data_IF_511876627886
#
_entry.id   IF_511876627886
#
_cell.length_a   1.000
_cell.length_b   1.000
_cell.length_c   1.000
_cell.angle_alpha   90.00
_cell.angle_beta   90.00
_cell.angle_gamma   90.00
#
_symmetry.space_group_name_H-M   'P 1'
#
loop_
_entity.id
_entity.type
_entity.pdbx_description
1 polymer ?
#
# COMPACT_ATOMS: atom_id res chain seq x y z
N UNK A 1 22.65 -17.01 -13.03
CA UNK A 1 22.14 -17.87 -12.27
C UNK A 1 20.34 -17.66 -11.76
N UNK A 2 19.46 -18.54 -13.05
CA UNK A 2 18.30 -18.22 -12.37
C UNK A 2 17.35 -17.93 -10.91
N UNK A 3 17.49 -17.32 -10.10
CA UNK A 3 16.64 -17.87 -8.65
C UNK A 3 15.55 -18.34 -8.71
N UNK A 4 15.17 -19.63 -8.41
CA UNK A 4 14.19 -20.71 -8.75
C UNK A 4 13.24 -19.50 -7.87
N UNK A 5 12.15 -18.91 -8.09
CA UNK A 5 11.52 -18.15 -6.64
C UNK A 5 11.10 -16.86 -7.18
N UNK A 6 11.72 -16.07 -8.01
CA UNK A 6 11.62 -14.21 -8.48
C UNK A 6 9.98 -14.00 -8.57
N UNK A 7 9.92 -14.94 -10.11
CA UNK A 7 7.96 -14.29 -10.46
C UNK A 7 7.45 -15.00 -9.17
N UNK A 8 7.46 -15.95 -8.30
CA UNK A 8 6.69 -16.60 -7.83
C UNK A 8 6.23 -15.79 -6.36
N UNK A 9 7.60 -14.83 -5.90
CA UNK A 9 7.39 -13.83 -4.82
C UNK A 9 6.54 -12.75 -4.94
N UNK A 10 6.60 -12.17 -6.42
CA UNK A 10 5.93 -11.03 -6.99
C UNK A 10 4.91 -11.38 -7.01
N UNK A 11 4.60 -12.92 -7.65
CA UNK A 11 3.17 -12.89 -7.77
C UNK A 11 2.05 -13.59 -6.36
N UNK A 12 2.57 -13.37 -5.35
CA UNK A 12 1.71 -14.27 -4.31
C UNK A 12 1.50 -13.10 -3.56
N UNK A 13 2.49 -11.85 -3.66
CA UNK A 13 2.49 -11.03 -2.96
C UNK A 13 1.37 -9.81 -3.69
N UNK A 14 1.48 -9.58 -4.91
CA UNK A 14 0.30 -9.15 -5.45
C UNK A 14 -1.34 -9.64 -5.30
N UNK A 15 -1.02 -10.79 -5.40
CA UNK A 15 -2.50 -11.39 -5.01
C UNK A 15 -3.02 -11.57 -3.82
N UNK A 16 -1.90 -11.84 -2.66
CA UNK A 16 -2.36 -11.34 -1.70
C UNK A 16 -3.10 -9.73 -1.39
N UNK A 17 -2.22 -8.96 -2.28
CA UNK A 17 -2.86 -7.48 -2.58
C UNK A 17 -4.18 -7.43 -2.85
N UNK A 18 -4.36 -7.97 -4.22
CA UNK A 18 -5.68 -8.59 -4.79
C UNK A 18 -6.89 -9.16 -3.35
N UNK A 19 -6.90 -10.06 -2.90
CA UNK A 19 -7.54 -10.42 -1.99
C UNK A 19 -7.55 -9.30 -0.92
N UNK A 20 -6.36 -8.90 -0.22
CA UNK A 20 -6.80 -7.62 0.80
C UNK A 20 -7.38 -6.38 -0.06
N UNK A 21 -7.46 -6.27 -1.60
CA UNK A 21 -8.27 -5.10 -1.80
C UNK A 21 -9.72 -5.54 -1.66
N UNK A 22 -10.01 -6.50 -1.85
CA UNK A 22 -11.36 -7.27 -1.98
C UNK A 22 -12.14 -7.14 -0.77
N UNK A 23 -11.27 -7.88 0.38
CA UNK A 23 -11.60 -7.22 1.47
C UNK A 23 -11.95 -6.33 2.30
N UNK A 24 -11.19 -5.50 1.58
CA UNK A 24 -10.99 -3.93 1.97
C UNK A 24 -12.16 -3.31 1.44
N UNK A 25 -13.25 -3.57 0.56
CA UNK A 25 -14.00 -3.05 -0.05
C UNK A 25 -15.12 -3.80 0.08
N UNK A 26 -15.34 -5.21 0.52
CA UNK A 26 -16.60 -5.79 1.11
C UNK A 26 -16.48 -6.34 2.58
N UNK A 27 -15.62 -5.36 3.58
CA UNK A 27 -16.25 -5.12 4.87
C UNK A 27 -16.56 -3.84 5.41
N UNK A 28 -17.23 -3.22 4.72
CA UNK A 28 -17.56 -1.68 5.36
C UNK A 28 -17.94 -1.85 6.77
N UNK A 29 -19.02 -2.35 7.01
CA UNK A 29 -19.87 -2.33 8.11
C UNK A 29 -18.62 -2.74 9.18
N UNK A 30 -17.70 -3.57 9.12
CA UNK A 30 -16.35 -3.59 10.00
C UNK A 30 -15.77 -2.25 10.01
N UNK A 31 -15.57 -1.84 9.01
CA UNK A 31 -14.74 -1.02 8.77
C UNK A 31 -15.08 0.54 9.79
N UNK A 32 -16.52 0.50 9.52
CA UNK A 32 -17.50 1.78 10.45
C UNK A 32 -17.08 1.61 12.02
N UNK A 33 -16.21 0.96 12.85
CA UNK A 33 -16.32 0.49 13.94
C UNK A 33 -15.02 0.64 14.07
N UNK A 34 -14.31 0.62 13.44
CA UNK A 34 -12.53 0.66 13.88
C UNK A 34 -12.46 2.77 13.10
N UNK A 35 -12.42 3.28 13.75
CA UNK A 35 -12.30 4.51 12.75
C UNK A 35 -11.08 5.38 13.76
N UNK A 36 -10.34 5.91 13.43
CA UNK A 36 -9.16 7.24 14.18
C UNK A 36 -9.47 8.20 13.22
N UNK A 37 -9.26 9.21 13.75
CA UNK A 37 -9.69 10.58 12.78
C UNK A 37 -10.45 10.57 11.92
N UNK A 38 -11.32 10.11 11.85
CA UNK A 38 -12.76 9.92 10.91
C UNK A 38 -12.15 8.88 9.52
N UNK A 39 -11.05 8.48 9.78
CA UNK A 39 -10.66 7.36 9.19
C UNK A 39 -10.85 6.08 9.11
N UNK A 40 -11.35 4.88 8.62
CA UNK A 40 -11.44 3.62 8.50
C UNK A 40 -10.02 2.98 8.64
N UNK A 41 -9.74 2.52 9.86
CA UNK A 41 -8.70 1.78 9.80
C UNK A 41 -8.01 0.08 9.20
N UNK A 42 -9.47 -0.36 9.26
CA UNK A 42 -9.38 -1.57 8.95
C UNK A 42 -8.93 -1.73 7.00
N UNK A 43 -8.70 -1.15 6.58
CA UNK A 43 -8.10 -0.89 5.10
C UNK A 43 -6.70 -1.21 5.15
N UNK A 44 -6.08 -0.50 5.90
CA UNK A 44 -4.63 0.11 6.27
C UNK A 44 -3.91 -1.30 7.37
N UNK A 45 -4.90 -2.03 8.39
CA UNK A 45 -4.96 -3.28 8.60
C UNK A 45 -4.64 -4.31 8.05
N UNK A 46 -5.71 -4.93 7.37
CA UNK A 46 -5.71 -5.41 5.97
C UNK A 46 -4.48 -5.82 5.28
N UNK A 47 -4.34 -4.44 4.45
CA UNK A 47 -2.94 -4.46 3.78
C UNK A 47 -1.72 -4.62 5.00
N UNK A 48 -1.64 -3.65 5.56
CA UNK A 48 -0.22 -4.06 6.77
C UNK A 48 -0.28 -5.25 6.84
N UNK A 49 -1.17 -6.36 7.29
CA UNK A 49 -0.84 -7.67 7.20
C UNK A 49 -0.45 -8.08 6.53
N UNK A 50 -1.33 -8.08 5.10
CA UNK A 50 -0.20 -8.27 3.69
C UNK A 50 1.22 -8.30 3.98
N UNK A 51 1.85 -6.29 4.26
CA UNK A 51 3.29 -6.46 3.79
C UNK A 51 3.20 -6.59 4.93
N UNK A 52 3.46 -6.90 6.01
CA UNK A 52 3.97 -7.99 7.44
C UNK A 52 4.22 -9.20 7.26
N UNK A 53 3.34 -10.01 6.79
CA UNK A 53 3.52 -11.13 6.23
C UNK A 53 4.64 -11.18 4.88
N UNK A 54 4.14 -10.79 3.91
CA UNK A 54 5.47 -10.89 3.59
C UNK A 54 6.97 -10.42 3.35
N UNK A 55 6.83 -9.83 4.48
CA UNK A 55 8.59 -8.96 5.34
C UNK A 55 9.24 -10.55 6.00
N UNK A 56 8.08 -11.26 6.83
CA UNK A 56 8.59 -12.28 7.62
C UNK A 56 8.25 -13.39 6.38
N UNK A 57 7.19 -13.77 6.08
CA UNK A 57 7.68 -15.09 4.95
C UNK A 57 8.99 -14.57 4.00
N UNK A 58 9.27 -14.05 3.23
CA UNK A 58 10.06 -13.28 2.23
C UNK A 58 11.11 -13.20 2.76
N UNK A 59 11.28 -11.61 3.29
CA UNK A 59 12.16 -11.21 3.62
C UNK A 59 12.89 -11.17 4.64
N UNK A 60 12.67 -12.06 5.28
CA UNK A 60 13.62 -12.95 6.87
C UNK A 60 13.41 -11.83 7.76
N UNK A 61 12.56 -10.88 7.84
CA UNK A 61 12.33 -10.23 9.00
C UNK A 61 11.89 -10.97 10.37
N UNK A 62 12.26 -10.19 10.94
CA UNK A 62 11.65 -10.64 12.95
C UNK A 62 10.17 -10.57 12.57
N UNK A 63 9.19 -11.03 13.48
CA UNK A 63 7.84 -10.83 14.14
C UNK A 63 8.05 -9.47 14.23
N UNK A 64 8.84 -8.76 15.09
CA UNK A 64 8.85 -7.36 15.46
C UNK A 64 8.70 -6.07 14.14
N UNK A 65 10.46 -6.89 13.27
CA UNK A 65 9.60 -6.23 11.97
C UNK A 65 8.74 -5.92 11.29
N UNK A 66 8.33 -7.34 11.18
CA UNK A 66 7.36 -7.37 10.43
C UNK A 66 5.50 -6.10 11.06
N UNK A 67 5.28 -6.19 12.34
CA UNK A 67 4.07 -5.45 13.26
C UNK A 67 4.82 -4.23 13.23
N UNK A 68 6.26 -3.49 13.35
CA UNK A 68 6.49 -2.05 13.13
C UNK A 68 6.43 -2.19 11.25
N UNK A 69 6.22 -2.39 10.26
CA UNK A 69 5.61 -2.72 8.63
C UNK A 69 4.18 -2.36 8.98
N UNK A 70 3.39 -3.09 9.75
CA UNK A 70 2.24 -3.16 9.63
C UNK A 70 1.29 -1.85 10.42
N UNK A 71 2.13 -1.37 11.67
CA UNK A 71 2.10 0.06 11.71
C UNK A 71 2.39 0.64 10.89
N UNK A 72 3.28 0.93 11.00
CA UNK A 72 3.78 2.43 9.46
C UNK A 72 2.77 2.07 8.50
N UNK A 73 2.36 1.27 8.01
CA UNK A 73 1.29 0.75 6.86
C UNK A 73 -0.43 1.38 6.95
N UNK A 74 -0.32 1.72 8.30
CA UNK A 74 -1.68 1.64 9.06
C UNK A 74 -1.54 3.43 9.23
N UNK A 75 -0.50 3.55 9.49
CA UNK A 75 0.04 5.67 9.47
C UNK A 75 -0.41 6.17 8.39
N UNK A 76 0.67 5.21 7.53
CA UNK A 76 0.30 5.92 5.82
C UNK A 76 -0.52 5.71 5.66
N UNK A 77 -1.83 5.19 5.78
CA UNK A 77 -3.16 4.98 5.52
C UNK A 77 -3.63 6.21 5.97
N UNK A 78 -3.61 6.02 6.97
CA UNK A 78 -4.55 7.69 7.82
C UNK A 78 -4.10 8.52 7.10
N UNK A 79 -2.88 8.95 6.60
CA UNK A 79 -2.14 10.55 6.43
C UNK A 79 -2.42 10.41 5.07
N UNK A 80 -2.39 8.90 4.01
CA UNK A 80 -2.98 9.29 2.86
C UNK A 80 -5.04 9.80 2.14
N UNK A 81 -5.17 8.94 2.94
CA UNK A 81 -6.70 9.83 3.50
C UNK A 81 -6.95 11.05 3.80
N UNK A 82 -6.30 11.20 4.94
CA UNK A 82 -6.57 12.69 5.15
C UNK A 82 -5.95 14.15 4.17
N UNK A 83 -4.43 13.51 3.86
CA UNK A 83 -3.82 14.18 2.94
C UNK A 83 -4.91 14.61 1.91
N UNK A 84 -5.62 13.72 1.42
CA UNK A 84 -6.52 13.32 0.35
C UNK A 84 -7.96 14.63 0.33
N UNK A 85 -7.96 14.25 1.76
CA UNK A 85 -9.36 15.30 2.20
C UNK A 85 -8.74 16.80 2.23
N UNK A 86 -7.72 16.98 2.60
CA UNK A 86 -7.39 18.16 3.03
C UNK A 86 -6.87 18.69 1.57
N UNK A 87 -6.48 18.05 0.52
CA UNK A 87 -5.95 18.92 -0.84
C UNK A 87 -7.32 18.76 -1.35
N UNK A 88 -8.70 17.89 -1.60
CA UNK A 88 -9.61 18.01 -2.31
C UNK A 88 -11.06 19.15 -1.80
N UNK A 89 -10.56 19.51 -0.48
CA UNK A 89 -11.66 21.07 0.00
C UNK A 89 -12.02 21.65 -0.59
N UNK A 90 -11.02 22.42 -1.71
CA UNK A 90 -11.28 23.48 -2.41
C UNK A 90 -11.84 23.09 -3.98
N UNK A 91 -12.27 21.63 -4.33
CA UNK A 91 -13.23 21.21 -5.57
C UNK A 91 -12.29 20.73 -7.03
N UNK A 92 -12.99 20.33 -8.24
CA UNK A 92 -12.73 19.06 -8.58
C UNK A 92 -11.29 19.04 -9.09
N UNK A 93 -10.73 20.43 -9.51
CA UNK A 93 -8.92 20.50 -10.01
C UNK A 93 -8.52 19.83 -9.51
N UNK A 94 -8.37 19.66 -7.64
CA UNK A 94 -7.95 19.36 -6.60
C UNK A 94 -7.96 17.66 -6.83
N UNK A 95 -8.98 16.93 -6.86
CA UNK A 95 -9.31 15.98 -7.06
C UNK A 95 -8.22 15.08 -7.29
N UNK A 96 -7.67 15.15 -8.83
CA UNK A 96 -6.53 14.14 -9.35
C UNK A 96 -4.87 14.60 -8.80
N UNK A 97 -5.16 15.59 -7.92
CA UNK A 97 -4.10 16.19 -7.50
C UNK A 97 -3.71 15.28 -5.87
N UNK A 98 -5.23 15.19 -5.84
CA UNK A 98 -5.36 15.06 -4.22
C UNK A 98 -5.31 12.72 -4.34
N UNK A 99 -5.86 12.56 -5.11
CA UNK A 99 -5.14 11.59 -5.27
C UNK A 99 -4.29 10.98 -5.84
N UNK A 100 -3.39 11.39 -6.46
CA UNK A 100 -1.79 11.45 -6.88
C UNK A 100 -0.78 11.36 -5.69
N UNK A 101 -1.25 12.11 -4.66
CA UNK A 101 -0.83 13.13 -3.30
C UNK A 101 -0.84 11.39 -2.18
N UNK A 102 -2.40 11.33 -2.28
CA UNK A 102 -2.43 10.46 -1.43
C UNK A 102 -1.87 8.97 -1.73
N UNK A 103 -1.87 8.27 -3.05
CA UNK A 103 -1.71 7.27 -3.49
C UNK A 103 -0.17 7.34 -3.09
N UNK A 104 0.69 7.97 -3.74
CA UNK A 104 1.79 8.47 -3.03
C UNK A 104 2.76 8.44 -1.50
N UNK A 105 1.71 8.67 -1.07
CA UNK A 105 2.09 8.83 0.69
C UNK A 105 1.35 7.52 1.01
N UNK A 106 0.48 6.97 0.92
CA UNK A 106 0.26 5.41 1.08
C UNK A 106 1.19 4.18 0.62
N UNK A 107 1.85 4.36 -0.16
CA UNK A 107 2.92 3.64 -0.94
C UNK A 107 4.36 4.46 -0.43
N UNK A 108 4.70 5.40 -0.32
CA UNK A 108 5.64 5.42 0.54
C UNK A 108 5.74 5.43 1.92
N UNK A 109 4.96 5.46 2.95
CA UNK A 109 4.96 4.55 4.43
C UNK A 109 4.86 3.63 4.42
N UNK A 110 4.30 2.59 3.36
CA UNK A 110 4.25 1.57 3.21
C UNK A 110 5.55 0.76 2.83
N UNK A 111 6.66 0.97 2.07
CA UNK A 111 8.06 1.30 1.98
C UNK A 111 8.54 1.36 2.93
N UNK A 112 8.52 2.78 3.43
CA UNK A 112 9.06 3.19 4.87
C UNK A 112 9.09 2.17 5.72
N UNK A 113 8.07 1.41 6.20
CA UNK A 113 7.82 0.44 7.39
C UNK A 113 8.39 -0.70 7.18
N UNK A 114 8.90 -1.11 5.88
CA UNK A 114 9.43 -2.28 5.36
C UNK A 114 10.95 -1.84 5.48
N UNK A 115 11.28 -0.71 5.58
CA UNK A 115 12.85 -0.06 5.09
C UNK A 115 13.53 0.46 6.32
N UNK A 116 12.69 0.40 7.04
CA UNK A 116 12.90 0.93 8.47
C UNK A 116 13.65 -0.38 9.55
N UNK A 117 13.45 -2.00 8.78
CA UNK A 117 13.53 -2.98 9.29
C UNK A 117 14.38 -4.04 8.27
N UNK A 118 14.41 -3.63 6.79
CA UNK A 118 15.10 -4.24 5.91
C UNK A 118 15.65 -3.31 4.51
N UNK A 119 17.01 -3.78 4.41
CA UNK A 119 18.05 -3.32 3.93
C UNK A 119 18.02 -2.75 2.52
N UNK A 120 17.10 -4.43 1.87
CA UNK A 120 16.92 -4.42 0.73
C UNK A 120 15.72 -3.21 0.07
N UNK A 121 14.87 -2.99 1.06
CA UNK A 121 14.18 -1.56 1.06
C UNK A 121 14.64 -0.55 0.84
N UNK A 122 15.60 0.07 1.36
CA UNK A 122 16.53 1.36 1.11
C UNK A 122 16.80 1.28 0.02
N UNK A 123 16.62 0.51 -1.15
CA UNK A 123 17.18 1.05 -2.48
C UNK A 123 16.52 1.82 -3.10
N UNK A 124 16.54 2.81 -3.91
CA UNK A 124 15.95 4.54 -4.50
C UNK A 124 15.15 3.63 -5.97
N UNK A 125 15.79 2.71 -6.53
CA UNK A 125 14.88 2.36 -7.37
C UNK A 125 13.34 1.48 -6.71
N UNK A 126 13.59 0.89 -5.81
CA UNK A 126 12.78 0.70 -5.36
C UNK A 126 11.85 1.86 -4.98
N UNK A 127 11.84 2.74 -4.18
CA UNK A 127 11.48 3.76 -3.60
C UNK A 127 10.68 4.25 -4.81
N UNK A 128 11.30 4.75 -6.30
CA UNK A 128 10.58 5.10 -6.57
C UNK A 128 9.52 5.01 -7.49
N UNK A 129 9.86 3.12 -7.88
CA UNK A 129 9.09 2.12 -8.13
C UNK A 129 7.62 2.04 -7.57
N UNK A 130 7.60 1.82 -6.22
CA UNK A 130 6.55 1.78 -5.36
C UNK A 130 5.62 3.00 -5.33
N UNK A 131 6.61 4.46 -5.01
CA UNK A 131 5.63 5.49 -4.63
C UNK A 131 5.27 6.13 -6.17
N UNK A 132 5.65 5.74 -7.39
CA UNK A 132 5.25 6.19 -8.56
C UNK A 132 4.13 5.61 -9.04
N UNK A 133 4.39 3.86 -8.60
CA UNK A 133 3.19 3.09 -8.89
C UNK A 133 1.60 3.05 -8.22
N UNK A 134 2.47 3.56 -7.02
CA UNK A 134 0.67 4.06 -6.20
C UNK A 134 0.15 5.46 -6.04
N UNK A 135 1.00 6.18 -6.50
CA UNK A 135 0.59 7.61 -7.38
C UNK A 135 -0.13 7.29 -8.23
N UNK A 136 0.28 6.66 -9.64
CA UNK A 136 -0.82 6.04 -10.16
C UNK A 136 -1.51 5.71 -10.37
N UNK A 137 -1.38 4.73 -9.29
CA UNK A 137 -2.93 3.44 -9.23
C UNK A 137 -3.71 4.22 -8.04
N UNK A 138 -3.35 5.71 -7.69
CA UNK A 138 -3.93 6.80 -6.50
C UNK A 138 -4.95 7.18 -7.21
N UNK A 139 -4.93 7.56 -8.62
CA UNK A 139 -5.75 7.68 -9.52
C UNK A 139 -7.23 7.42 -9.90
N UNK A 140 -7.05 5.70 -9.50
CA UNK A 140 -8.73 5.22 -9.55
C UNK A 140 -9.32 5.44 -8.63
N UNK A 141 -8.94 6.49 -7.80
CA UNK A 141 -10.19 7.12 -6.82
C UNK A 141 -11.52 7.94 -7.76
N UNK A 142 -10.71 8.55 -8.39
CA UNK A 142 -11.26 9.67 -9.09
C UNK A 142 -12.41 9.05 -9.80
N UNK A 143 -12.36 8.38 -10.95
CA UNK A 143 -13.25 7.32 -11.12
C UNK A 143 -14.66 6.85 -10.45
N UNK A 144 -14.02 6.17 -9.18
CA UNK A 144 -14.62 5.80 -8.35
C UNK A 144 -15.65 6.92 -7.14
N UNK A 145 -15.12 7.43 -6.87
CA UNK A 145 -15.61 9.17 -6.26
C UNK A 145 -16.48 10.09 -6.89
N UNK A 146 -16.69 9.79 -8.58
CA UNK A 146 -17.76 10.38 -9.34
C UNK A 146 -18.71 9.34 -9.57
N UNK A 147 -18.81 7.91 -8.87
CA UNK A 147 -19.61 6.94 -9.31
C UNK A 147 -21.00 7.33 -8.39
N UNK A 148 -22.04 6.43 -8.72
CA UNK A 148 -23.04 6.57 -7.94
C UNK A 148 -22.78 5.75 -6.51
N UNK A 149 -22.23 4.31 -6.65
CA UNK A 149 -22.03 3.47 -6.02
C UNK A 149 -21.12 3.88 -4.95
N UNK A 150 -19.88 4.52 -5.62
CA UNK A 150 -18.58 4.93 -4.71
C UNK A 150 -18.20 3.21 -3.88
N UNK A 151 -18.29 2.64 -4.47
CA UNK A 151 -17.73 1.32 -3.87
C UNK A 151 -15.50 0.70 -3.64
N UNK A 152 -15.13 2.12 -4.49
CA UNK A 152 -13.72 1.70 -4.19
C UNK A 152 -13.54 0.76 -4.56
N UNK A 153 -13.49 -0.67 -5.33
CA UNK A 153 -13.16 -1.86 -5.78
C UNK A 153 -11.86 -1.66 -6.44
N UNK A 154 -11.73 -0.46 -8.04
CA UNK A 154 -10.68 -0.66 -8.37
C UNK A 154 -9.51 -0.12 -7.40
N UNK A 155 -9.82 0.92 -7.02
CA UNK A 155 -9.04 1.63 -5.93
C UNK A 155 -8.26 0.95 -5.35
N UNK A 156 -8.95 -0.14 -4.12
CA UNK A 156 -8.34 -0.84 -3.08
C UNK A 156 -7.67 -2.11 -3.82
N UNK A 157 -8.43 -2.67 -5.10
CA UNK A 157 -8.22 -3.90 -5.45
C UNK A 157 -6.75 -3.77 -5.96
N UNK A 158 -6.49 -2.74 -7.26
CA UNK A 158 -5.13 -2.47 -7.97
C UNK A 158 -4.29 -2.12 -6.99
N UNK A 159 -4.12 -0.72 -6.61
CA UNK A 159 -4.07 -0.38 -5.92
C UNK A 159 -2.77 -0.98 -4.66
N UNK A 160 -3.43 -1.81 -4.29
CA UNK A 160 -3.41 -2.69 -2.72
C UNK A 160 -2.32 -3.68 -3.36
N UNK A 161 -2.43 -4.32 -4.50
CA UNK A 161 -1.97 -5.37 -5.82
C UNK A 161 -0.39 -4.63 -6.09
N UNK A 162 -0.47 -3.70 -6.54
CA UNK A 162 0.77 -3.28 -7.29
C UNK A 162 1.67 -2.76 -6.44
N UNK A 163 1.58 -2.07 -5.19
CA UNK A 163 2.08 -1.82 -4.56
C UNK A 163 2.86 -2.79 -3.30
N UNK A 164 2.18 -3.82 -3.46
CA UNK A 164 2.55 -5.23 -2.89
C UNK A 164 3.38 -6.28 -3.86
N UNK A 165 3.06 -5.64 -4.91
CA UNK A 165 3.76 -6.60 -6.31
C UNK A 165 5.09 -5.86 -6.31
N UNK A 166 5.63 -4.38 -6.09
CA UNK A 166 6.36 -3.66 -6.08
C UNK A 166 7.55 -4.04 -4.91
N UNK A 167 6.55 -4.16 -3.30
CA UNK A 167 7.42 -4.67 -2.18
C UNK A 167 8.10 -5.92 -2.75
N UNK A 168 7.34 -6.96 -2.99
CA UNK A 168 7.50 -7.89 -3.59
C UNK A 168 9.39 -8.07 -4.63
N UNK A 169 8.88 -7.35 -5.27
CA UNK A 169 9.80 -6.82 -6.45
C UNK A 169 11.39 -6.36 -5.81
N UNK A 170 11.35 -5.28 -4.52
CA UNK A 170 12.17 -4.86 -3.87
C UNK A 170 12.72 -6.41 -3.41
N UNK A 171 11.98 -7.13 -2.42
CA UNK A 171 12.88 -8.33 -1.64
C UNK A 171 13.60 -9.22 -2.73
N UNK A 172 12.86 -9.20 -3.64
CA UNK A 172 14.22 -9.90 -4.95
C UNK A 172 15.33 -9.38 -5.38
N UNK A 173 15.38 -7.98 -5.71
CA UNK A 173 16.92 -7.49 -5.23
C UNK A 173 18.03 -7.30 -4.26
N UNK A 174 19.18 -7.36 -4.63
CA UNK A 174 20.52 -7.96 -4.23
C UNK A 174 20.44 -6.37 -3.10
N UNK A 175 20.87 -6.98 -2.44
CA UNK A 175 21.13 -5.65 -1.12
C UNK A 175 22.16 -4.62 -1.91
N UNK A 176 22.02 -2.95 -1.45
CA UNK A 176 23.17 -2.78 -2.02
C UNK A 176 24.41 -3.02 -1.34
N UNK A 177 25.28 -2.73 -2.31
CA UNK A 177 27.02 -3.41 -1.51
C UNK A 177 27.45 -1.37 -0.86
N UNK A 178 27.74 -1.88 0.60
CA UNK A 178 27.93 -0.71 1.32
C UNK A 178 29.45 -1.43 0.82
#
# INVERSE_FOLDING_TARGET
MKIPGFRRRIAWLAGLGVISGLVSTYAPETAEKFMILEVPLFQGLVFGLVIGFGLYRWGNASRVSALLALVVTIVAWIAAVRGFFWITDDGQTSLYLGALVAGAIGAAGTILGGALTHKRLRDPISWILTVGVGAIAGLLVVPEARSVEQDFLLLFVVWQAAVAACIGYALTRQAPKN
#
